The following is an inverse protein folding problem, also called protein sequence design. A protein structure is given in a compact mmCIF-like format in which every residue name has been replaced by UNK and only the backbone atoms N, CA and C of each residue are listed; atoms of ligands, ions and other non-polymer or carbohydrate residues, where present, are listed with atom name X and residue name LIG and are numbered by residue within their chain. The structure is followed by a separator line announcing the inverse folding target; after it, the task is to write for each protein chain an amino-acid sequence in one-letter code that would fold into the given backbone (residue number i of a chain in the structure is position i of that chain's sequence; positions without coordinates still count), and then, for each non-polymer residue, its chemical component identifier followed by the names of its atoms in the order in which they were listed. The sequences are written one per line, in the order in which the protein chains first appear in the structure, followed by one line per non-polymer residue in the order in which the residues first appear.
data_IF_236837374368
#
_entry.id   IF_236837374368
#
_cell.length_a   1.000
_cell.length_b   1.000
_cell.length_c   1.000
_cell.angle_alpha   90.00
_cell.angle_beta   90.00
_cell.angle_gamma   90.00
#
_symmetry.space_group_name_H-M   'P 1'
#
loop_
_entity.id
_entity.type
_entity.pdbx_description
1 polymer ?
#
# COMPACT_ATOMS: atom_id res chain seq x y z
N UNK A 1 32.98 2.35 -54.76
CA UNK A 1 32.51 3.02 -53.87
C UNK A 1 30.81 2.37 -53.39
N UNK A 2 31.48 1.87 -52.01
CA UNK A 2 30.37 1.31 -51.29
C UNK A 2 30.43 1.80 -49.94
N UNK A 3 29.08 2.41 -49.50
CA UNK A 3 28.86 3.79 -48.38
C UNK A 3 28.33 2.51 -47.18
N UNK A 4 29.03 2.23 -46.41
CA UNK A 4 28.43 2.11 -45.12
C UNK A 4 28.15 2.34 -43.72
N UNK A 5 26.81 2.22 -43.74
CA UNK A 5 25.45 2.64 -43.45
C UNK A 5 25.90 2.06 -42.06
N UNK A 6 26.36 3.01 -40.74
CA UNK A 6 26.62 2.85 -39.23
C UNK A 6 24.94 2.68 -38.78
N UNK A 7 24.32 1.85 -38.56
CA UNK A 7 23.13 1.32 -37.38
C UNK A 7 23.22 1.79 -35.91
N UNK A 8 23.03 3.01 -35.72
CA UNK A 8 23.12 3.55 -33.92
C UNK A 8 22.05 2.63 -33.48
N UNK A 9 22.06 1.56 -32.50
CA UNK A 9 21.70 0.99 -31.52
C UNK A 9 21.61 1.39 -30.73
N UNK A 10 19.87 2.78 -30.32
CA UNK A 10 20.02 3.16 -28.90
C UNK A 10 19.38 2.15 -28.19
N UNK A 11 20.71 1.97 -26.89
CA UNK A 11 20.34 1.16 -26.21
C UNK A 11 19.01 1.29 -25.32
N UNK A 12 17.78 1.29 -24.83
CA UNK A 12 16.80 1.06 -24.33
C UNK A 12 17.20 1.02 -23.03
N UNK A 13 17.74 1.99 -21.82
CA UNK A 13 17.48 1.86 -20.14
C UNK A 13 16.27 1.28 -19.70
N UNK A 14 16.33 0.00 -19.90
CA UNK A 14 14.74 -1.11 -19.10
C UNK A 14 14.86 -0.42 -17.86
N UNK A 15 13.89 0.34 -17.34
CA UNK A 15 13.81 0.76 -16.02
C UNK A 15 13.81 -0.79 -15.33
N UNK A 16 14.99 -0.89 -14.28
CA UNK A 16 14.25 -2.07 -13.20
C UNK A 16 13.66 -2.04 -12.25
N UNK A 17 12.75 -3.18 -12.13
CA UNK A 17 11.48 -2.82 -11.28
C UNK A 17 12.52 -2.60 -10.05
N UNK A 18 11.81 -1.40 -9.46
CA UNK A 18 11.75 -1.27 -8.14
C UNK A 18 11.40 -2.59 -7.02
N UNK A 19 12.56 -3.18 -6.86
CA UNK A 19 12.53 -3.87 -6.14
C UNK A 19 12.49 -3.91 -4.63
N UNK A 20 11.36 -3.48 -3.71
CA UNK A 20 11.10 -3.00 -2.59
C UNK A 20 11.67 -4.46 -1.78
N UNK A 21 12.30 -4.61 -0.64
CA UNK A 21 12.42 -5.70 -0.11
C UNK A 21 11.55 -5.54 1.18
N UNK A 22 10.21 -5.85 1.09
CA UNK A 22 8.79 -5.85 1.58
C UNK A 22 8.44 -6.94 1.96
N UNK A 23 8.73 -7.68 3.29
CA UNK A 23 8.04 -8.60 3.89
C UNK A 23 6.02 -8.24 4.22
N UNK A 24 5.19 -8.53 3.72
CA UNK A 24 4.24 -8.27 3.95
C UNK A 24 3.84 -8.62 5.54
N UNK A 25 3.06 -7.92 6.23
CA UNK A 25 2.56 -8.31 7.65
C UNK A 25 1.26 -8.98 7.19
N UNK A 26 0.47 -10.33 7.83
CA UNK A 26 -0.74 -10.67 7.32
C UNK A 26 -1.61 -10.11 8.57
N UNK A 27 -2.30 -9.14 8.69
CA UNK A 27 -3.33 -9.39 9.96
C UNK A 27 -4.21 -10.29 9.97
N UNK A 28 -4.85 -10.36 11.21
CA UNK A 28 -6.17 -11.07 11.64
C UNK A 28 -6.57 -10.33 11.98
N UNK A 29 -8.37 -10.52 12.28
CA UNK A 29 -9.23 -9.29 12.89
C UNK A 29 -8.99 -8.76 14.14
N UNK A 30 -8.71 -7.84 14.92
CA UNK A 30 -8.40 -7.63 16.44
C UNK A 30 -7.08 -6.49 16.32
N UNK A 31 -6.31 -6.73 17.11
CA UNK A 31 -5.21 -6.20 17.15
C UNK A 31 -4.17 -7.48 17.02
N UNK A 32 -3.11 -6.70 16.32
CA UNK A 32 -2.08 -7.58 15.33
C UNK A 32 -0.65 -6.83 15.98
N UNK A 33 0.22 -7.57 17.10
CA UNK A 33 1.45 -7.22 18.24
C UNK A 33 2.10 -7.21 16.58
N UNK A 34 3.02 -5.58 16.83
CA UNK A 34 4.73 -5.97 15.62
C UNK A 34 5.88 -5.52 16.57
N UNK A 35 6.22 -6.06 16.70
CA UNK A 35 8.05 -6.26 17.69
C UNK A 35 8.47 -4.79 16.74
N UNK A 36 9.56 -4.18 17.98
CA UNK A 36 9.87 -2.94 16.86
C UNK A 36 9.60 -2.17 15.18
N UNK A 37 8.33 -1.88 15.97
CA UNK A 37 7.36 -1.76 14.93
C UNK A 37 7.75 -0.23 13.57
N UNK A 38 8.83 0.68 14.62
CA UNK A 38 9.45 1.30 14.02
C UNK A 38 10.36 1.55 13.66
N UNK A 39 11.35 0.38 14.26
CA UNK A 39 12.94 0.61 14.34
C UNK A 39 13.80 1.02 15.25
N UNK A 40 13.14 1.37 15.83
CA UNK A 40 13.52 2.43 17.18
C UNK A 40 13.39 1.43 18.45
N UNK A 41 13.09 -0.16 18.70
CA UNK A 41 13.20 -0.97 20.04
C UNK A 41 11.47 -0.42 20.64
N UNK A 42 10.61 0.29 20.16
CA UNK A 42 9.37 0.10 20.95
C UNK A 42 8.59 -0.86 20.11
N UNK A 43 7.80 -1.76 20.72
CA UNK A 43 6.81 -2.48 20.25
C UNK A 43 5.61 -1.82 20.10
N UNK A 44 4.56 -2.10 18.93
CA UNK A 44 3.94 -1.58 18.85
C UNK A 44 2.63 -2.71 17.96
N UNK A 45 1.56 -2.11 17.27
CA UNK A 45 0.18 -2.81 17.23
C UNK A 45 -0.18 -2.15 15.96
N UNK A 46 -0.91 -2.90 15.00
CA UNK A 46 -1.77 -2.97 13.96
C UNK A 46 -3.25 -3.33 14.44
N UNK A 47 -4.52 -2.67 14.12
CA UNK A 47 -5.47 -3.23 14.78
C UNK A 47 -6.33 -3.32 13.12
N UNK A 48 -7.07 -4.61 12.69
CA UNK A 48 -7.63 -4.53 12.10
C UNK A 48 -9.30 -4.62 12.51
N UNK A 49 -10.25 -3.47 12.18
CA UNK A 49 -11.60 -3.37 12.59
C UNK A 49 -12.70 -3.38 11.21
N UNK A 50 -13.65 -4.34 11.60
CA UNK A 50 -14.78 -4.40 10.57
C UNK A 50 -15.38 -2.75 10.70
N UNK A 51 -15.84 -2.33 9.65
CA UNK A 51 -16.92 -1.18 10.00
C UNK A 51 -18.23 -1.87 9.11
N UNK A 52 -19.28 -2.38 9.61
CA UNK A 52 -20.21 -2.76 9.53
C UNK A 52 -21.15 -1.52 9.36
N UNK A 53 -21.59 -1.55 8.31
CA UNK A 53 -22.67 -0.09 7.73
C UNK A 53 -23.63 -0.57 7.12
N UNK A 54 -24.34 -1.49 6.90
CA UNK A 54 -25.57 -2.63 6.84
C UNK A 54 -25.52 -2.11 5.36
N UNK A 55 -24.75 -2.18 4.52
CA UNK A 55 -24.60 -2.26 3.38
C UNK A 55 -23.11 -2.92 2.59
N UNK A 56 -22.94 -3.17 1.36
CA UNK A 56 -22.29 -3.57 0.88
C UNK A 56 -20.84 -2.99 0.69
N UNK A 57 -20.65 -1.88 1.29
CA UNK A 57 -19.67 -0.43 1.22
C UNK A 57 -18.95 -0.71 2.70
N UNK A 58 -19.71 -1.60 3.59
CA UNK A 58 -18.15 -2.12 4.79
C UNK A 58 -17.08 -2.51 4.44
N UNK A 59 -16.23 -1.63 5.27
CA UNK A 59 -14.78 -1.72 5.09
C UNK A 59 -13.97 -1.92 6.23
N UNK A 60 -12.84 -1.85 6.05
CA UNK A 60 -11.77 -2.15 6.86
C UNK A 60 -11.18 -1.07 7.54
N UNK A 61 -10.96 -0.87 8.79
CA UNK A 61 -10.25 0.45 9.32
C UNK A 61 -8.73 0.13 10.19
N UNK A 62 -7.97 0.37 9.46
CA UNK A 62 -6.51 0.33 10.43
C UNK A 62 -5.81 1.51 11.40
N UNK A 63 -5.75 1.11 12.49
CA UNK A 63 -4.71 1.88 13.53
C UNK A 63 -3.69 1.48 13.70
N UNK A 64 -2.64 2.21 14.12
CA UNK A 64 -1.48 2.01 14.32
C UNK A 64 -0.84 2.60 15.55
N UNK A 65 -0.31 1.46 16.14
CA UNK A 65 -0.14 1.88 17.63
C UNK A 65 1.28 1.83 17.50
N UNK A 66 1.72 2.76 18.17
CA UNK A 66 3.79 2.69 18.67
C UNK A 66 4.21 2.90 19.88
N UNK A 67 4.13 2.12 21.26
CA UNK A 67 4.65 2.57 22.75
C UNK A 67 3.39 2.98 23.47
N UNK A 68 2.28 2.95 22.65
CA UNK A 68 0.67 3.29 23.14
C UNK A 68 0.22 4.54 22.77
N UNK A 69 1.17 5.08 21.64
CA UNK A 69 0.39 6.21 20.45
C UNK A 69 0.27 5.90 19.59
N UNK A 70 -0.70 6.63 18.57
CA UNK A 70 -1.08 6.23 17.75
C UNK A 70 -0.56 7.07 16.54
N UNK A 71 -0.03 6.15 15.75
CA UNK A 71 0.53 6.72 14.53
C UNK A 71 -0.53 7.65 13.33
N UNK A 72 -0.11 8.45 12.93
CA UNK A 72 -0.63 9.35 11.79
C UNK A 72 -0.56 9.13 10.21
N UNK A 73 -1.16 9.08 9.83
CA UNK A 73 -0.54 9.67 8.08
C UNK A 73 -1.74 11.12 7.80
N UNK A 74 -0.79 12.00 7.87
CA UNK A 74 -0.98 13.39 7.59
C UNK A 74 -1.96 13.45 9.41
N UNK A 75 -2.97 14.12 8.66
CA UNK A 75 -4.27 14.33 10.10
C UNK A 75 -4.63 12.99 10.52
N UNK A 76 -4.70 12.00 9.85
CA UNK A 76 -5.62 11.03 9.84
C UNK A 76 -5.14 10.01 11.19
N UNK A 77 -6.02 9.51 12.06
CA UNK A 77 -5.63 8.77 13.13
C UNK A 77 -5.51 6.64 12.75
N UNK A 78 -6.46 6.59 11.78
CA UNK A 78 -6.27 5.54 10.95
C UNK A 78 -6.33 5.82 9.59
N UNK A 79 -6.41 4.50 8.90
CA UNK A 79 -6.43 4.23 7.01
C UNK A 79 -7.62 3.46 7.06
N UNK A 80 -8.14 3.31 5.60
CA UNK A 80 -9.13 2.73 5.47
C UNK A 80 -9.10 2.33 3.95
N UNK A 81 -9.38 0.73 3.87
CA UNK A 81 -9.85 0.50 2.55
C UNK A 81 -11.39 1.23 2.63
N UNK A 82 -11.40 0.72 1.08
CA UNK A 82 -13.04 1.55 0.30
C UNK A 82 -13.40 0.40 -0.70
N UNK A 83 -13.76 -0.75 0.10
CA UNK A 83 -14.35 -1.37 -1.60
C UNK A 83 -15.84 -0.89 -1.91
N UNK A 84 -16.51 -1.55 -2.85
CA UNK A 84 -17.92 -0.87 -3.72
C UNK A 84 -18.63 -1.86 -3.55
N UNK A 85 -18.72 -3.51 -4.30
CA UNK A 85 -19.55 -4.16 -3.76
C UNK A 85 -17.96 -5.36 -4.22
N UNK A 86 -18.29 -6.74 -3.52
CA UNK A 86 -17.16 -7.51 -3.06
C UNK A 86 -16.17 -7.47 -4.18
N UNK A 87 -16.65 -7.78 -5.51
CA UNK A 87 -16.25 -7.97 -6.64
C UNK A 87 -14.86 -6.89 -7.07
N UNK A 88 -15.17 -5.41 -6.73
CA UNK A 88 -14.11 -4.37 -6.91
C UNK A 88 -14.10 -3.56 -5.43
N UNK A 89 -12.65 -3.03 -5.67
CA UNK A 89 -12.39 -2.11 -4.55
C UNK A 89 -11.59 -0.62 -5.16
N UNK A 90 -12.42 0.12 -4.70
CA UNK A 90 -11.83 1.06 -5.16
C UNK A 90 -10.03 2.26 -4.29
N UNK A 91 -10.13 1.22 -2.82
CA UNK A 91 -9.13 1.66 -2.35
C UNK A 91 -8.33 0.68 -1.22
N UNK A 92 -7.42 0.16 -1.12
CA UNK A 92 -6.42 -0.75 -0.84
C UNK A 92 -5.34 -0.36 0.22
N UNK A 93 -5.15 -0.84 1.27
CA UNK A 93 -4.22 -0.64 2.55
C UNK A 93 -3.67 -1.85 2.67
N UNK A 94 -2.46 -2.26 2.45
CA UNK A 94 -1.69 -3.20 3.07
C UNK A 94 -0.08 -2.73 3.88
N UNK A 95 0.04 -4.02 4.76
CA UNK A 95 1.21 -3.53 5.57
C UNK A 95 2.37 -4.40 5.38
N UNK A 96 3.78 -4.12 5.11
CA UNK A 96 4.87 -4.67 5.14
C UNK A 96 6.08 -4.31 6.00
N UNK A 97 6.66 -4.83 6.73
CA UNK A 97 7.73 -4.79 7.24
C UNK A 97 9.17 -4.58 5.75
N UNK A 98 9.75 -3.54 5.95
CA UNK A 98 11.07 -2.95 5.15
C UNK A 98 11.98 -2.54 5.58
N UNK A 99 12.76 -1.88 4.97
CA UNK A 99 13.73 -0.90 5.60
C UNK A 99 13.98 0.63 4.93
N UNK A 100 13.31 1.60 5.74
CA UNK A 100 13.76 3.04 5.53
C UNK A 100 14.73 3.93 6.05
N UNK A 101 15.65 4.40 5.52
CA UNK A 101 16.94 5.33 5.95
C UNK A 101 18.21 4.24 6.47
N UNK A 102 17.95 2.94 5.96
CA UNK A 102 19.00 1.88 6.60
C UNK A 102 18.52 1.22 7.52
N UNK A 103 17.24 1.55 8.38
CA UNK A 103 16.48 1.36 9.76
C UNK A 103 15.23 0.01 9.30
N UNK A 104 14.87 -0.62 9.84
CA UNK A 104 13.51 -1.70 9.77
C UNK A 104 12.70 -0.89 9.89
N UNK A 105 11.50 -1.10 9.63
CA UNK A 105 10.21 0.05 9.95
C UNK A 105 8.88 -0.56 9.37
N UNK A 106 7.51 -0.47 9.76
CA UNK A 106 6.86 -0.95 8.96
C UNK A 106 6.31 0.15 8.16
N UNK A 107 6.08 -0.72 6.82
CA UNK A 107 5.57 0.69 5.69
C UNK A 107 4.22 0.14 5.69
N UNK A 108 3.06 1.36 5.43
CA UNK A 108 1.78 0.90 4.75
C UNK A 108 1.56 1.86 3.47
N UNK A 109 1.23 0.52 2.68
CA UNK A 109 1.24 0.60 1.16
C UNK A 109 -0.73 0.87 0.79
N UNK A 110 -0.79 2.38 0.29
CA UNK A 110 -2.05 2.17 -0.37
C UNK A 110 -2.29 2.25 -1.71
N UNK A 111 -3.24 1.90 -2.39
CA UNK A 111 -3.74 1.99 -3.62
C UNK A 111 -5.06 2.34 -4.12
N UNK A 112 -5.07 3.29 -4.40
CA UNK A 112 -6.27 4.35 -4.89
C UNK A 112 -6.35 4.62 -6.00
N UNK A 113 -7.65 3.57 -6.48
CA UNK A 113 -7.83 3.52 -8.12
C UNK A 113 -8.60 5.29 -8.83
N UNK A 114 -7.96 5.77 -9.74
CA UNK A 114 -8.62 7.37 -10.38
C UNK A 114 -9.81 6.76 -11.04
N UNK A 115 -11.35 6.67 -10.82
CA UNK A 115 -12.30 6.57 -11.38
C UNK A 115 -12.40 7.60 -11.74
N UNK A 116 -12.98 7.40 -13.52
CA UNK A 116 -13.43 8.62 -14.19
C UNK A 116 -14.81 8.18 -14.67
N UNK A 117 -15.36 7.16 -14.61
CA UNK A 117 -17.16 7.51 -15.05
C UNK A 117 -17.69 6.21 -14.14
N UNK A 118 -17.42 5.06 -14.13
CA UNK A 118 -17.85 3.96 -13.34
C UNK A 118 -16.97 3.21 -11.97
N UNK A 119 -17.47 3.54 -11.02
CA UNK A 119 -16.74 2.57 -10.00
C UNK A 119 -16.18 1.05 -11.40
N UNK A 120 -17.17 0.06 -11.52
CA UNK A 120 -17.00 -1.34 -12.22
C UNK A 120 -15.76 -1.02 -12.94
N UNK A 121 -15.67 0.45 -13.90
CA UNK A 121 -14.61 0.68 -14.76
C UNK A 121 -13.57 0.11 -14.32
N UNK A 122 -11.98 -0.03 -15.25
CA UNK A 122 -10.82 -0.28 -15.08
C UNK A 122 -10.51 1.11 -14.97
N UNK A 123 -9.52 1.35 -14.18
CA UNK A 123 -9.14 2.64 -13.40
C UNK A 123 -7.76 2.96 -13.76
N UNK A 124 -7.14 3.77 -13.62
CA UNK A 124 -4.97 3.65 -12.88
C UNK A 124 -5.24 4.03 -12.19
N UNK A 125 -4.10 3.40 -11.07
CA UNK A 125 -4.16 3.37 -10.03
C UNK A 125 -2.81 4.14 -9.21
N UNK A 126 -2.82 4.73 -8.25
CA UNK A 126 -2.06 5.04 -7.71
C UNK A 126 -1.77 4.46 -6.35
N UNK A 127 -0.21 3.89 -6.32
CA UNK A 127 0.33 3.34 -5.27
C UNK A 127 1.08 4.23 -3.96
N UNK A 128 0.80 4.50 -3.47
CA UNK A 128 1.43 5.35 -2.33
C UNK A 128 2.28 4.27 -0.98
N UNK A 129 3.57 4.17 -0.73
CA UNK A 129 3.97 3.89 0.44
C UNK A 129 4.49 4.60 1.54
N UNK A 130 4.25 4.80 2.49
CA UNK A 130 4.78 5.23 3.95
C UNK A 130 5.38 4.94 4.52
N UNK A 131 6.39 4.93 5.25
CA UNK A 131 7.32 4.65 5.99
C UNK A 131 6.54 5.19 7.68
N UNK A 132 6.68 4.35 8.23
CA UNK A 132 6.59 4.81 10.04
C UNK A 132 7.68 5.41 10.23
N UNK A 133 7.24 6.63 10.85
CA UNK A 133 9.29 7.25 11.62
C UNK A 133 8.45 7.83 12.75
N UNK A 134 9.60 7.72 13.84
CA UNK A 134 9.27 8.63 14.68
C UNK A 134 9.21 10.22 14.62
N UNK A 135 8.86 10.64 15.80
CA UNK A 135 8.80 12.74 15.02
C UNK A 135 10.03 12.69 15.96
N UNK A 136 11.14 13.44 15.46
CA UNK A 136 12.15 13.96 15.99
C UNK A 136 11.90 15.13 16.91
N UNK A 137 11.20 15.90 16.22
CA UNK A 137 11.37 17.19 16.88
C UNK A 137 9.92 16.88 18.73
N UNK A 138 9.26 16.31 18.88
CA UNK A 138 8.88 16.12 20.24
C UNK A 138 7.66 16.82 20.49
N UNK A 139 7.33 17.59 19.16
CA UNK A 139 5.87 18.82 19.33
C UNK A 139 4.93 17.55 18.73
N UNK A 140 3.71 17.29 19.01
CA UNK A 140 2.85 16.77 18.31
C UNK A 140 2.94 15.19 17.90
N UNK A 141 2.23 14.45 17.36
CA UNK A 141 2.20 12.70 17.28
C UNK A 141 3.52 11.88 17.10
N UNK A 142 3.92 11.37 18.40
CA UNK A 142 5.34 11.10 18.23
C UNK A 142 5.56 9.91 17.68
N UNK A 143 4.88 9.69 16.26
CA UNK A 143 5.01 8.45 15.57
C UNK A 143 3.88 9.45 14.25
N UNK A 144 5.07 9.14 13.10
CA UNK A 144 3.71 9.25 12.10
C UNK A 144 4.01 8.54 10.62
N UNK A 145 3.49 8.44 9.14
CA UNK A 145 3.83 7.53 8.18
C UNK A 145 4.20 9.00 7.30
N UNK A 146 5.63 9.07 7.00
CA UNK A 146 5.62 9.55 6.07
C UNK A 146 5.64 9.03 4.59
N UNK A 147 5.89 9.98 3.48
CA UNK A 147 5.29 9.25 2.47
C UNK A 147 7.02 9.22 1.77
N UNK A 148 7.57 7.48 1.81
CA UNK A 148 8.61 7.14 1.13
C UNK A 148 8.66 7.01 0.13
N UNK A 149 7.41 6.68 -1.15
CA UNK A 149 7.66 6.79 -2.19
C UNK A 149 5.82 6.77 -2.67
N UNK A 150 5.67 7.60 -4.25
CA UNK A 150 4.87 6.93 -5.19
C UNK A 150 4.76 6.39 -6.04
N UNK A 151 3.49 5.38 -6.83
CA UNK A 151 3.90 4.37 -7.83
C UNK A 151 2.58 5.01 -8.82
N UNK A 152 2.71 4.74 -10.39
CA UNK A 152 1.76 5.23 -10.74
C UNK A 152 1.31 3.28 -11.66
N UNK A 153 0.42 3.14 -11.74
CA UNK A 153 0.26 1.51 -12.01
C UNK A 153 0.57 1.85 -13.76
N UNK A 154 1.05 0.00 -14.20
CA UNK A 154 1.64 0.27 -15.92
C UNK A 154 0.65 -0.25 -16.30
N UNK A 155 -0.95 -0.62 -15.64
CA UNK A 155 -1.99 -0.55 -16.61
C UNK A 155 -3.32 -0.21 -15.56
N UNK A 156 -4.38 -0.38 -16.12
CA UNK A 156 -5.99 -0.08 -15.39
C UNK A 156 -6.28 -1.63 -14.03
N UNK A 157 -6.70 -1.26 -13.62
CA UNK A 157 -7.51 -2.33 -12.75
C UNK A 157 -8.93 -2.11 -11.95
N UNK A 158 -9.34 -3.38 -11.72
CA UNK A 158 -10.85 -3.22 -11.58
C UNK A 158 -10.88 -3.47 -10.00
N UNK A 159 -9.98 -3.49 -9.54
CA UNK A 159 -10.02 -3.98 -8.01
C UNK A 159 -8.14 -3.02 -7.58
N UNK A 160 -8.39 -2.79 -6.54
CA UNK A 160 -7.02 -1.68 -5.91
C UNK A 160 -6.71 -2.93 -5.07
N UNK A 161 -7.05 -3.97 -4.82
CA UNK A 161 -6.04 -5.16 -4.09
C UNK A 161 -5.15 -5.79 -5.36
N UNK A 162 -6.17 -6.30 -6.40
CA UNK A 162 -5.10 -6.69 -7.21
C UNK A 162 -3.92 -5.38 -7.85
N UNK A 163 -3.80 -4.26 -7.61
CA UNK A 163 -3.05 -3.36 -8.01
C UNK A 163 -1.90 -3.75 -6.74
N UNK A 164 -2.25 -3.54 -5.93
CA UNK A 164 -1.32 -4.02 -4.60
C UNK A 164 -0.27 -5.29 -5.16
N UNK A 165 -1.14 -6.83 -5.44
CA UNK A 165 -0.87 -7.50 -5.79
C UNK A 165 0.00 -8.15 -7.58
N UNK A 166 -0.22 -7.39 -8.09
CA UNK A 166 0.27 -7.19 -9.41
C UNK A 166 1.40 -6.34 -9.42
N UNK A 167 2.04 -5.09 -8.78
CA UNK A 167 2.91 -4.28 -8.91
C UNK A 167 3.61 -4.71 -8.51
N UNK A 168 3.49 -4.86 -6.90
CA UNK A 168 4.00 -4.93 -5.44
C UNK A 168 4.25 -6.39 -5.07
N UNK A 169 3.53 -7.49 -5.59
CA UNK A 169 4.15 -8.65 -5.18
C UNK A 169 3.38 -8.87 -3.40
N UNK A 170 2.80 -8.25 -2.98
CA UNK A 170 1.66 -8.26 -1.55
C UNK A 170 0.56 -9.66 -1.69
N UNK A 171 0.31 -10.07 -1.08
CA UNK A 171 -0.74 -10.89 -0.70
C UNK A 171 -2.21 -10.15 -1.01
N UNK A 172 -3.37 -10.54 -1.05
CA UNK A 172 -4.78 -10.60 -0.97
C UNK A 172 -5.00 -10.72 -0.14
N UNK A 173 -5.92 -10.05 0.36
CA UNK A 173 -6.71 -10.12 1.53
C UNK A 173 -7.39 -11.43 2.00
N UNK A 174 -7.52 -12.26 2.74
CA UNK A 174 -8.55 -13.27 3.03
C UNK A 174 -9.75 -13.38 2.62
N UNK A 175 -10.16 -11.59 2.88
CA UNK A 175 -11.84 -11.18 2.73
C UNK A 175 -11.67 -11.01 0.66
N UNK A 176 -11.12 -11.54 0.04
CA UNK A 176 -10.91 -11.23 -1.55
C UNK A 176 -11.43 -12.00 -1.93
N UNK A 177 -12.84 -11.69 -2.70
CA UNK A 177 -13.95 -11.75 -3.53
C UNK A 177 -13.86 -11.50 -4.83
N UNK A 178 -12.80 -10.69 -5.24
CA UNK A 178 -12.68 -10.10 -6.61
C UNK A 178 -11.95 -11.44 -7.68
N UNK A 179 -12.38 -10.66 -9.42
CA UNK A 179 -11.73 -11.87 -10.63
C UNK A 179 -10.59 -12.10 -10.32
N UNK A 180 -9.59 -13.45 -10.38
CA UNK A 180 -8.31 -13.49 -9.97
C UNK A 180 -7.56 -13.49 -10.78
N UNK A 181 -7.69 -12.53 -12.35
CA UNK A 181 -7.45 -12.18 -13.06
C UNK A 181 -6.28 -10.87 -13.04
N UNK A 182 -5.01 -10.58 -13.32
CA UNK A 182 -4.14 -9.69 -12.83
C UNK A 182 -4.50 -8.09 -12.88
N UNK A 183 -5.63 -7.64 -13.43
CA UNK A 183 -6.10 -6.93 -13.25
C UNK A 183 -7.43 -6.32 -12.61
N UNK A 184 -8.24 -8.02 -12.21
CA UNK A 184 -9.16 -7.72 -10.65
C UNK A 184 -10.52 -7.30 -11.84
N UNK A 185 -10.44 -7.37 -13.43
CA UNK A 185 -11.25 -7.51 -14.44
C UNK A 185 -11.34 -8.39 -14.97
#
# INVERSE_FOLDING_TARGET
MIVRMLALFAAAILAEPVSYDLTPIRLQAGVNPVQDIAGDGQNGSISLDWRENGNAWAYDIFMVRVGGSIATIGDKDFITDQPHTGEDAIRAVRFARGKHAGKSTTFALVADRKIEEAVPDPAATTITIYALVANEDGIGTPYHFVQAKQLHSKRRYCNAHMALFTELRLPLPKSYDGLSSPDGC
#
